data_IF_441222467093
#
_entry.id   IF_441222467093
#
_cell.length_a   1.000
_cell.length_b   1.000
_cell.length_c   1.000
_cell.angle_alpha   90.00
_cell.angle_beta   90.00
_cell.angle_gamma   90.00
#
_symmetry.space_group_name_H-M   'P 1'
#
loop_
_entity.id
_entity.type
_entity.pdbx_description
1 polymer ?
#
# COMPACT_ATOMS: atom_id res chain seq x y z
N UNK A 1 19.68 -16.69 -7.52
CA UNK A 1 19.46 -16.26 -6.56
C UNK A 1 19.98 -16.41 -5.07
N UNK A 2 19.90 -15.30 -4.40
CA UNK A 2 20.91 -15.68 -3.30
C UNK A 2 20.43 -15.22 -1.94
N UNK A 3 19.87 -16.90 -1.22
CA UNK A 3 19.33 -16.29 -0.26
C UNK A 3 20.48 -15.52 0.99
N UNK A 4 21.16 -15.09 1.21
CA UNK A 4 21.26 -14.32 2.36
C UNK A 4 21.21 -12.88 2.12
N UNK A 5 20.97 -12.38 0.27
CA UNK A 5 20.69 -11.23 0.14
C UNK A 5 19.15 -11.02 0.40
N UNK A 6 18.32 -11.73 -0.33
CA UNK A 6 16.73 -11.99 0.00
C UNK A 6 16.61 -11.78 1.94
N UNK A 7 17.57 -12.75 2.70
CA UNK A 7 17.41 -12.13 4.18
C UNK A 7 17.54 -11.17 4.46
N UNK A 8 18.68 -10.82 4.44
CA UNK A 8 19.53 -9.16 4.59
C UNK A 8 18.53 -8.14 3.98
N UNK A 9 18.05 -8.29 3.21
CA UNK A 9 17.44 -6.99 2.18
C UNK A 9 15.59 -7.44 3.26
N UNK A 10 15.24 -8.77 3.79
CA UNK A 10 13.67 -8.69 4.11
C UNK A 10 14.31 -8.06 5.60
N UNK A 11 15.18 -8.33 6.39
CA UNK A 11 14.99 -8.19 7.94
C UNK A 11 15.48 -6.58 7.48
N UNK A 12 16.61 -6.20 7.19
CA UNK A 12 17.14 -4.68 6.87
C UNK A 12 15.52 -3.27 6.82
N UNK A 13 15.05 -3.74 5.59
CA UNK A 13 13.81 -3.09 5.09
C UNK A 13 12.70 -3.47 5.72
N UNK A 14 12.23 -4.79 6.34
CA UNK A 14 11.05 -4.72 7.17
C UNK A 14 11.42 -4.25 8.56
N UNK A 15 12.22 -4.62 9.12
CA UNK A 15 13.17 -3.49 10.37
C UNK A 15 12.40 -2.05 10.30
N UNK A 16 13.28 -1.65 9.39
CA UNK A 16 13.24 0.18 9.13
C UNK A 16 11.59 0.68 8.72
N UNK A 17 10.67 -0.93 8.37
CA UNK A 17 9.43 -0.23 8.12
C UNK A 17 8.58 -0.17 9.73
N UNK A 18 8.89 -1.46 10.18
CA UNK A 18 8.53 -1.75 11.89
C UNK A 18 8.49 -0.69 12.67
N UNK A 19 10.00 -0.13 12.97
CA UNK A 19 10.26 1.28 13.43
C UNK A 19 9.60 2.18 12.81
N UNK A 20 9.27 2.58 11.22
CA UNK A 20 8.29 4.02 11.36
C UNK A 20 7.08 3.64 11.17
N UNK A 21 6.36 2.77 11.23
CA UNK A 21 5.07 2.16 11.30
C UNK A 21 4.70 2.49 12.60
N UNK A 22 5.75 2.07 13.61
CA UNK A 22 5.74 2.46 15.00
C UNK A 22 5.35 3.30 15.38
N UNK A 23 6.28 4.36 15.05
CA UNK A 23 6.22 5.83 15.39
C UNK A 23 4.68 6.38 14.72
N UNK A 24 4.62 6.32 13.75
CA UNK A 24 3.31 6.77 13.22
C UNK A 24 2.22 6.03 14.30
N UNK A 25 2.24 4.18 14.86
CA UNK A 25 1.57 4.30 15.73
C UNK A 25 1.22 4.51 16.97
N UNK A 26 2.63 5.15 17.74
CA UNK A 26 2.79 6.29 19.37
C UNK A 26 1.99 6.96 18.63
N UNK A 27 2.13 7.93 17.13
CA UNK A 27 1.52 9.38 17.15
C UNK A 27 -0.30 9.14 17.43
N UNK A 28 -0.49 7.73 16.97
CA UNK A 28 -2.64 7.71 17.29
C UNK A 28 -2.49 7.62 18.61
N UNK A 29 -2.31 7.38 19.39
CA UNK A 29 -1.97 7.21 20.89
C UNK A 29 -1.90 8.54 21.54
N UNK A 30 -1.56 9.52 20.70
CA UNK A 30 -1.51 10.80 21.54
C UNK A 30 -2.78 11.18 21.70
N UNK A 31 -3.81 10.91 20.92
CA UNK A 31 -5.11 11.37 20.66
C UNK A 31 -5.79 10.79 21.30
N UNK A 32 -6.81 11.48 22.28
CA UNK A 32 -8.02 11.16 23.66
C UNK A 32 -8.24 9.52 23.12
N UNK A 33 -8.53 8.84 24.18
CA UNK A 33 -9.19 7.40 23.94
C UNK A 33 -10.65 7.62 23.45
N UNK A 34 -11.15 6.51 22.54
CA UNK A 34 -12.32 6.89 21.66
C UNK A 34 -12.34 5.26 21.68
N UNK A 35 -14.15 4.72 22.29
CA UNK A 35 -14.41 3.40 21.94
C UNK A 35 -14.93 3.15 20.22
N UNK A 36 -14.47 2.14 19.70
CA UNK A 36 -15.05 1.87 18.64
C UNK A 36 -14.72 0.46 18.14
N UNK A 37 -14.91 -0.33 19.32
CA UNK A 37 -14.65 -1.88 19.60
C UNK A 37 -16.58 -2.28 19.48
N UNK A 38 -17.36 -1.82 19.31
CA UNK A 38 -18.59 -1.58 19.50
C UNK A 38 -19.25 -2.66 17.90
N UNK A 39 -20.31 -2.88 18.53
CA UNK A 39 -21.15 -3.20 16.89
C UNK A 39 -20.16 -4.00 15.55
N UNK A 40 -19.20 -4.72 15.90
CA UNK A 40 -18.10 -5.66 15.00
C UNK A 40 -18.65 -6.03 14.19
N UNK A 41 -20.27 -6.70 13.79
CA UNK A 41 -20.81 -7.14 12.36
C UNK A 41 -20.90 -6.39 11.54
N UNK A 42 -22.04 -5.00 12.19
CA UNK A 42 -21.97 -3.83 11.44
C UNK A 42 -21.09 -2.83 10.94
N UNK A 43 -19.70 -3.28 11.46
CA UNK A 43 -18.74 -2.70 11.13
C UNK A 43 -18.10 -3.34 10.17
N UNK A 44 -17.83 -4.51 10.27
CA UNK A 44 -17.40 -5.26 9.28
C UNK A 44 -17.94 -5.16 7.80
N UNK A 45 -19.65 -5.55 7.91
CA UNK A 45 -20.09 -5.05 6.86
C UNK A 45 -19.92 -3.75 6.44
N UNK A 46 -19.62 -2.67 6.78
CA UNK A 46 -19.67 -1.32 6.33
C UNK A 46 -18.07 -1.15 5.77
N UNK A 47 -16.90 -2.16 6.39
CA UNK A 47 -15.66 -2.22 5.82
C UNK A 47 -15.96 -2.79 4.75
N UNK A 48 -16.46 -4.30 4.68
CA UNK A 48 -17.17 -5.04 3.31
C UNK A 48 -17.21 -3.81 2.12
N UNK A 49 -18.37 -3.06 2.23
CA UNK A 49 -18.84 -2.28 1.54
C UNK A 49 -18.15 -0.88 0.82
N UNK A 50 -17.46 -0.35 2.03
CA UNK A 50 -17.60 0.96 1.40
C UNK A 50 -15.11 0.64 0.94
N UNK A 51 -14.28 -0.32 1.98
CA UNK A 51 -13.17 -0.50 1.72
C UNK A 51 -12.97 -1.57 0.14
N UNK A 52 -13.58 -2.63 0.45
CA UNK A 52 -13.70 -3.64 -0.07
C UNK A 52 -14.00 -3.60 -1.45
N UNK A 53 -15.17 -3.11 -1.80
CA UNK A 53 -16.33 -3.39 -2.85
C UNK A 53 -16.38 -1.76 -3.14
N UNK A 54 -15.61 -0.57 -2.76
CA UNK A 54 -15.32 0.70 -3.12
C UNK A 54 -16.28 1.72 -3.60
N UNK A 55 -17.39 1.33 -2.71
CA UNK A 55 -18.40 1.88 -3.12
C UNK A 55 -18.36 3.59 -3.83
N UNK A 56 -17.71 4.22 -2.87
CA UNK A 56 -17.22 5.48 -2.91
C UNK A 56 -16.34 5.80 -4.43
N UNK A 57 -16.19 5.13 -4.89
CA UNK A 57 -15.22 5.29 -6.27
C UNK A 57 -15.73 5.49 -7.29
N UNK A 58 -17.03 5.42 -7.63
CA UNK A 58 -17.80 6.05 -8.58
C UNK A 58 -17.92 7.45 -8.88
N UNK A 59 -17.48 8.65 -8.07
CA UNK A 59 -18.37 10.00 -8.59
C UNK A 59 -17.18 10.50 -9.49
N UNK A 60 -16.06 9.60 -9.72
CA UNK A 60 -14.81 9.92 -10.55
C UNK A 60 -14.93 8.66 -11.73
N UNK A 61 -15.37 8.57 -12.97
CA UNK A 61 -15.74 7.14 -13.51
C UNK A 61 -14.30 6.37 -13.74
N UNK A 62 -13.75 7.11 -14.55
CA UNK A 62 -12.20 6.76 -15.21
C UNK A 62 -10.92 6.91 -14.15
N UNK A 63 -10.62 7.57 -13.35
CA UNK A 63 -9.89 7.83 -12.14
C UNK A 63 -10.42 6.72 -11.05
N UNK A 64 -11.98 6.46 -10.62
CA UNK A 64 -12.14 5.58 -9.91
C UNK A 64 -12.15 4.35 -10.56
N UNK A 65 -12.58 3.73 -12.04
CA UNK A 65 -11.87 2.62 -12.38
C UNK A 65 -10.63 1.96 -12.10
N UNK A 66 -9.46 2.86 -12.84
CA UNK A 66 -7.92 3.01 -12.70
C UNK A 66 -7.95 2.96 -10.89
N UNK A 67 -8.39 3.40 -9.87
CA UNK A 67 -8.18 3.03 -8.79
C UNK A 67 -8.51 1.42 -8.67
N UNK A 68 -9.63 1.06 -8.59
CA UNK A 68 -10.33 -0.45 -8.51
C UNK A 68 -9.15 -1.50 -9.11
N UNK A 69 -8.69 -1.09 -10.01
CA UNK A 69 -7.87 -1.92 -10.90
C UNK A 69 -6.61 -2.02 -10.44
N UNK A 70 -6.10 -1.34 -9.83
CA UNK A 70 -4.59 -1.24 -8.80
C UNK A 70 -4.99 -1.78 -7.86
N UNK A 71 -5.93 -1.81 -6.81
CA UNK A 71 -6.42 -2.27 -5.56
C UNK A 71 -6.93 -3.50 -5.81
N UNK A 72 -7.50 -4.11 -6.97
CA UNK A 72 -7.78 -5.84 -6.85
C UNK A 72 -6.29 -6.08 -7.53
N UNK A 73 -5.48 -5.90 -8.46
CA UNK A 73 -3.69 -5.70 -8.32
C UNK A 73 -3.16 -5.94 -7.02
N UNK A 74 -3.35 -4.98 -6.13
CA UNK A 74 -2.29 -5.43 -5.17
C UNK A 74 -2.99 -6.49 -4.52
N UNK A 75 -4.20 -6.81 -3.82
CA UNK A 75 -4.78 -8.15 -3.39
C UNK A 75 -3.97 -9.49 -4.12
N UNK A 76 -3.85 -9.26 -5.52
CA UNK A 76 -3.58 -10.48 -5.90
C UNK A 76 -1.81 -10.55 -6.52
N UNK A 77 -1.95 -9.81 -6.62
CA UNK A 77 0.19 -9.87 -6.86
C UNK A 77 0.78 -9.43 -5.31
N UNK A 78 0.01 -9.09 -4.43
CA UNK A 78 0.53 -9.77 -2.87
C UNK A 78 1.16 -11.02 -2.91
N UNK A 79 0.20 -11.80 -3.20
CA UNK A 79 0.56 -12.80 -2.94
C UNK A 79 1.93 -13.81 -3.91
N UNK A 80 2.08 -12.90 -5.44
CA UNK A 80 3.35 -12.69 -5.91
C UNK A 80 4.44 -12.79 -5.48
N UNK A 81 4.34 -11.65 -4.90
CA UNK A 81 5.90 -10.78 -3.84
C UNK A 81 6.15 -11.88 -3.32
N UNK A 82 5.24 -12.37 -2.06
CA UNK A 82 5.49 -13.85 -1.39
C UNK A 82 6.02 -15.14 -2.12
N UNK A 83 5.32 -14.82 -3.27
CA UNK A 83 6.54 -16.16 -3.82
C UNK A 83 7.34 -16.14 -4.03
N UNK A 84 7.83 -14.72 -4.66
CA UNK A 84 8.94 -13.79 -5.11
C UNK A 84 10.08 -14.45 -3.76
N UNK A 85 9.81 -13.78 -2.82
CA UNK A 85 10.81 -13.58 -1.26
C UNK A 85 11.01 -15.21 -1.07
N UNK A 86 9.89 -15.96 -1.23
CA UNK A 86 10.19 -17.74 -0.98
C UNK A 86 10.86 -18.12 -1.94
N UNK A 87 11.16 -17.66 -3.29
CA UNK A 87 12.19 -17.92 -4.62
C UNK A 87 13.64 -17.98 -4.07
N UNK A 88 13.53 -16.43 -3.38
CA UNK A 88 14.70 -16.20 -3.07
C UNK A 88 15.61 -17.01 -2.23
N UNK A 89 14.95 -17.98 -1.22
CA UNK A 89 15.42 -19.12 -0.65
C UNK A 89 15.24 -20.74 -1.46
N UNK A 90 14.18 -20.80 -2.26
CA UNK A 90 14.44 -21.78 -2.52
C UNK A 90 13.82 -21.70 -3.62
N UNK A 91 14.76 -21.97 -4.96
CA UNK A 91 13.79 -21.53 -5.98
C UNK A 91 12.38 -22.53 -6.55
N UNK A 92 12.34 -23.32 -6.50
CA UNK A 92 10.94 -24.36 -6.23
C UNK A 92 9.48 -23.89 -5.37
N UNK A 93 10.08 -22.98 -4.52
CA UNK A 93 9.06 -22.54 -3.77
C UNK A 93 7.76 -21.91 -4.73
N UNK A 94 6.54 -22.40 -4.03
CA UNK A 94 5.28 -21.91 -4.35
C UNK A 94 4.21 -22.12 -3.54
N UNK A 95 3.39 -21.19 -3.20
CA UNK A 95 2.60 -21.01 -2.19
C UNK A 95 1.59 -22.44 -2.16
N UNK A 96 1.43 -23.16 -1.31
CA UNK A 96 0.67 -24.24 -1.63
C UNK A 96 -0.21 -24.87 -2.83
N UNK A 97 -1.00 -24.11 -2.86
CA UNK A 97 -2.15 -24.27 -3.95
C UNK A 97 -1.51 -23.69 -5.37
N UNK A 98 -0.90 -22.79 -5.39
CA UNK A 98 -0.59 -22.43 -6.86
C UNK A 98 0.76 -22.60 -7.12
N UNK A 99 1.06 -24.22 -6.88
CA UNK A 99 2.27 -24.86 -7.67
C UNK A 99 1.61 -25.30 -8.55
N UNK A 100 2.82 -26.12 -9.51
CA UNK A 100 2.78 -26.24 -10.83
C UNK A 100 1.70 -27.35 -11.21
N UNK A 101 1.96 -28.42 -10.36
CA UNK A 101 0.63 -29.52 -9.84
C UNK A 101 -0.74 -29.46 -9.66
N UNK A 102 -1.48 -30.02 -10.33
CA UNK A 102 -3.15 -29.51 -10.08
C UNK A 102 -2.77 -30.14 -8.51
N UNK A 103 -4.14 -29.68 -8.38
CA UNK A 103 -4.70 -30.19 -6.69
C UNK A 103 -5.59 -30.70 -6.81
N UNK A 104 -5.77 -32.07 -5.60
CA UNK A 104 -7.00 -32.78 -6.03
C UNK A 104 -7.96 -32.19 -4.75
N UNK A 105 -9.19 -31.49 -5.11
CA UNK A 105 -9.92 -30.94 -4.49
C UNK A 105 -11.44 -31.76 -4.88
N UNK A 106 -12.61 -32.16 -3.78
CA UNK A 106 -13.29 -33.15 -4.25
C UNK A 106 -13.29 -34.19 -5.18
N UNK A 107 -12.88 -34.60 -5.85
CA UNK A 107 -12.28 -35.75 -6.80
C UNK A 107 -11.91 -34.99 -8.11
N UNK A 108 -11.53 -34.08 -7.99
CA UNK A 108 -11.47 -33.13 -9.41
C UNK A 108 -10.02 -32.53 -9.20
N UNK A 109 -9.15 -32.99 -10.52
CA UNK A 109 -8.05 -32.15 -10.72
C UNK A 109 -7.88 -30.30 -10.77
N UNK A 110 -7.70 -29.71 -9.88
CA UNK A 110 -7.74 -28.05 -10.40
C UNK A 110 -6.44 -27.39 -10.66
N UNK A 111 -6.20 -27.13 -11.83
CA UNK A 111 -5.06 -26.51 -12.17
C UNK A 111 -5.03 -24.70 -11.67
N UNK A 112 -4.83 -24.89 -10.23
CA UNK A 112 -5.10 -23.67 -9.71
C UNK A 112 -3.49 -22.87 -9.94
N UNK A 113 -2.66 -23.00 -9.58
CA UNK A 113 -1.26 -22.45 -10.25
C UNK A 113 -1.77 -22.17 -11.48
N UNK A 114 -1.90 -22.03 -12.74
CA UNK A 114 -2.01 -21.81 -14.07
C UNK A 114 -3.65 -20.65 -13.83
N UNK A 115 -4.54 -20.81 -12.76
CA UNK A 115 -5.45 -19.88 -12.69
C UNK A 115 -4.79 -18.64 -12.21
N UNK A 116 -4.10 -19.11 -11.49
CA UNK A 116 -3.32 -17.72 -10.88
C UNK A 116 -2.32 -17.45 -11.54
N UNK A 117 -1.62 -17.60 -12.02
CA UNK A 117 -0.53 -16.83 -13.31
C UNK A 117 -1.56 -15.93 -14.45
N UNK A 118 -2.86 -16.78 -14.16
CA UNK A 118 -3.53 -15.97 -15.70
C UNK A 118 -4.08 -14.97 -14.60
N UNK A 119 -4.75 -14.72 -13.93
CA UNK A 119 -5.20 -13.79 -13.03
C UNK A 119 -4.40 -12.64 -12.71
N UNK A 120 -2.90 -12.94 -12.15
CA UNK A 120 -1.94 -12.68 -11.65
C UNK A 120 -1.41 -11.28 -13.03
N UNK A 121 -1.36 -12.05 -13.98
CA UNK A 121 -0.83 -11.63 -15.40
C UNK A 121 -1.70 -10.45 -16.26
N UNK A 122 -3.09 -11.22 -16.19
CA UNK A 122 -4.07 -10.35 -16.61
C UNK A 122 -4.13 -9.02 -15.80
N UNK A 123 -4.20 -8.93 -14.65
CA UNK A 123 -4.22 -7.92 -13.41
C UNK A 123 -3.26 -7.42 -13.22
N UNK A 124 -1.89 -7.62 -13.60
CA UNK A 124 -0.51 -6.96 -13.70
C UNK A 124 -0.82 -6.05 -14.91
N UNK A 125 -0.90 -6.22 -16.30
CA UNK A 125 -1.69 -5.93 -17.26
C UNK A 125 -2.82 -4.49 -17.17
N UNK A 126 -3.30 -4.91 -16.51
CA UNK A 126 -4.57 -3.54 -15.75
C UNK A 126 -4.42 -2.68 -14.70
N UNK A 127 -2.94 -2.78 -13.82
CA UNK A 127 -2.79 -2.20 -13.09
C UNK A 127 -1.79 -1.30 -13.68
N UNK A 128 -0.60 -1.73 -14.96
CA UNK A 128 -0.06 -1.03 -15.75
C UNK A 128 -1.48 0.20 -16.50
N UNK A 129 -2.34 0.02 -16.92
CA UNK A 129 -3.52 0.39 -17.69
C UNK A 129 -3.66 1.54 -16.20
N UNK A 130 -4.07 0.82 -15.24
CA UNK A 130 -4.54 2.22 -13.97
C UNK A 130 -3.53 3.08 -13.71
N UNK A 131 -2.05 3.04 -13.72
CA UNK A 131 -1.31 3.61 -13.27
C UNK A 131 -0.53 4.84 -14.48
N UNK A 132 -0.49 4.11 -15.42
CA UNK A 132 -0.84 5.35 -16.70
C UNK A 132 -2.27 6.30 -16.78
N UNK A 133 -3.18 5.79 -16.56
CA UNK A 133 -4.42 6.97 -16.56
C UNK A 133 -4.03 7.67 -15.28
N UNK A 134 -3.60 7.41 -13.98
CA UNK A 134 -2.62 8.37 -13.18
C UNK A 134 -1.81 8.90 -13.44
N UNK A 135 -0.88 8.57 -13.99
CA UNK A 135 0.05 9.24 -14.94
C UNK A 135 -0.33 11.12 -15.44
N UNK A 136 -1.75 10.25 -16.51
CA UNK A 136 -2.00 10.82 -17.23
C UNK A 136 -2.76 12.03 -16.72
N UNK A 137 -3.64 11.65 -15.61
CA UNK A 137 -3.64 12.83 -14.96
C UNK A 137 -2.89 13.90 -14.04
N UNK A 138 -2.14 13.77 -13.94
CA UNK A 138 -0.85 14.04 -13.12
C UNK A 138 0.14 14.86 -13.57
N UNK A 139 0.40 14.54 -14.81
CA UNK A 139 1.40 15.07 -15.53
C UNK A 139 0.76 15.94 -16.68
N UNK A 140 -0.07 15.29 -17.24
CA UNK A 140 -0.86 16.00 -18.60
C UNK A 140 -1.74 16.73 -18.45
N UNK A 141 -2.79 16.33 -18.07
CA UNK A 141 -4.14 17.19 -18.12
C UNK A 141 -4.22 17.80 -16.15
N UNK A 142 -3.32 17.51 -15.45
CA UNK A 142 -3.06 18.08 -14.28
C UNK A 142 -4.31 18.84 -13.50
N UNK A 143 -4.83 17.32 -12.70
CA UNK A 143 -6.06 18.72 -12.20
C UNK A 143 -6.24 19.21 -10.84
N UNK A 144 -6.97 20.30 -10.90
CA UNK A 144 -6.73 21.06 -9.23
C UNK A 144 -6.88 20.70 -8.61
N UNK A 145 -7.60 19.70 -8.41
CA UNK A 145 -7.95 19.31 -6.82
C UNK A 145 -6.97 18.47 -6.47
N UNK A 146 -5.91 17.75 -7.46
CA UNK A 146 -4.81 17.19 -6.59
C UNK A 146 -4.00 17.69 -6.63
N UNK A 147 -3.12 17.02 -5.35
CA UNK A 147 -1.87 17.79 -5.39
C UNK A 147 -0.84 17.33 -6.14
N UNK A 148 -0.41 18.19 -6.79
CA UNK A 148 1.06 17.64 -7.84
C UNK A 148 2.16 17.51 -6.46
N UNK A 149 2.62 16.29 -6.13
CA UNK A 149 3.59 16.42 -5.61
C UNK A 149 4.78 15.61 -6.01
N UNK A 150 5.93 15.59 -6.26
CA UNK A 150 7.07 14.80 -6.67
C UNK A 150 6.55 12.83 -6.49
N UNK A 151 6.59 13.25 -4.71
CA UNK A 151 6.45 11.58 -4.29
C UNK A 151 5.06 10.84 -4.69
N UNK A 152 3.99 11.66 -5.23
CA UNK A 152 2.90 10.90 -6.01
C UNK A 152 3.54 10.15 -7.62
N UNK A 153 4.30 11.03 -8.46
CA UNK A 153 4.74 10.50 -9.41
C UNK A 153 5.71 9.26 -9.25
N UNK A 154 6.74 9.70 -8.20
CA UNK A 154 7.39 8.33 -7.84
C UNK A 154 7.03 7.34 -7.59
N UNK A 155 6.23 7.51 -6.26
CA UNK A 155 5.14 5.58 -6.13
C UNK A 155 4.51 5.27 -7.76
N UNK A 156 4.05 6.03 -8.81
CA UNK A 156 3.25 5.86 -9.79
C UNK A 156 4.73 4.88 -10.63
N UNK A 157 5.95 5.57 -10.72
CA UNK A 157 6.71 4.71 -11.65
C UNK A 157 7.22 3.80 -10.51
N UNK A 158 7.41 3.91 -9.27
CA UNK A 158 7.87 2.15 -8.09
C UNK A 158 6.67 1.18 -9.21
N UNK A 159 5.30 1.20 -9.07
CA UNK A 159 4.18 0.61 -9.51
C UNK A 159 4.50 0.47 -11.00
N UNK A 160 4.44 1.35 -11.57
CA UNK A 160 4.91 0.68 -13.35
C UNK A 160 6.26 -0.37 -13.41
N UNK A 161 7.43 0.24 -12.44
CA UNK A 161 8.34 -0.44 -12.86
C UNK A 161 8.41 -2.26 -12.14
N UNK A 162 7.57 -2.14 -11.06
CA UNK A 162 7.44 -3.21 -10.00
C UNK A 162 6.32 -4.34 -11.23
N UNK A 163 5.60 -3.95 -11.86
CA UNK A 163 5.00 -4.68 -12.65
C UNK A 163 5.34 -4.92 -14.03
N UNK A 164 6.34 -4.02 -15.00
CA UNK A 164 7.04 -4.33 -16.11
C UNK A 164 8.16 -5.67 -15.52
N UNK A 165 8.78 -5.38 -14.49
CA UNK A 165 9.82 -6.23 -13.73
C UNK A 165 9.64 -7.35 -13.51
N UNK A 166 8.29 -7.73 -13.00
CA UNK A 166 7.27 -9.35 -13.18
C UNK A 166 7.13 -9.83 -14.28
N UNK A 167 6.62 -9.20 -15.23
CA UNK A 167 6.50 -9.31 -16.68
C UNK A 167 7.70 -9.84 -17.64
N UNK A 168 8.96 -9.20 -16.99
CA UNK A 168 10.00 -9.51 -17.52
C UNK A 168 10.68 -10.66 -17.01
N UNK A 169 10.27 -10.63 -15.35
CA UNK A 169 11.04 -12.07 -14.99
C UNK A 169 10.38 -13.17 -15.67
N UNK A 170 9.00 -13.21 -15.68
CA UNK A 170 8.26 -14.56 -16.53
C UNK A 170 8.50 -14.81 -17.74
N UNK A 171 8.85 -13.54 -18.58
CA UNK A 171 8.80 -13.63 -20.08
C UNK A 171 10.30 -14.21 -20.80
N UNK A 172 11.23 -13.79 -19.68
CA UNK A 172 12.58 -14.34 -19.64
C UNK A 172 12.92 -15.58 -19.05
N UNK A 173 11.90 -16.36 -18.34
CA UNK A 173 12.33 -17.54 -17.46
C UNK A 173 11.38 -18.57 -18.26
N UNK A 174 10.34 -18.21 -19.14
CA UNK A 174 9.86 -18.92 -20.28
C UNK A 174 10.28 -19.18 -21.39
N UNK A 175 11.54 -17.68 -21.87
CA UNK A 175 11.98 -18.17 -23.09
C UNK A 175 13.47 -19.63 -22.30
N UNK A 176 13.77 -19.18 -21.84
CA UNK A 176 14.74 -20.44 -20.55
C UNK A 176 14.26 -21.81 -20.67
N UNK A 177 13.26 -21.59 -20.52
CA UNK A 177 12.11 -22.73 -20.02
C UNK A 177 12.05 -24.22 -21.33
N UNK A 178 11.69 -22.60 -22.01
CA UNK A 178 11.06 -23.78 -23.57
C UNK A 178 12.70 -24.18 -24.33
N UNK A 179 13.88 -23.06 -24.25
CA UNK A 179 14.81 -23.22 -25.26
C UNK A 179 15.84 -23.54 -24.94
N UNK A 180 16.13 -23.82 -23.83
CA UNK A 180 17.62 -23.76 -22.79
C UNK A 180 17.64 -25.45 -21.55
N UNK A 181 16.22 -25.06 -20.44
CA UNK A 181 16.04 -25.39 -19.94
C UNK A 181 16.44 -27.19 -19.48
N UNK A 182 15.79 -28.01 -21.08
CA UNK A 182 15.98 -29.39 -21.65
C UNK A 182 16.88 -29.77 -22.41
N UNK A 183 17.05 -29.34 -23.69
CA UNK A 183 17.27 -29.30 -24.40
C UNK A 183 18.89 -29.23 -24.76
N UNK A 184 18.86 -28.47 -24.38
CA UNK A 184 21.03 -27.94 -23.88
C UNK A 184 21.68 -28.00 -23.07
N UNK A 185 20.37 -28.52 -21.69
CA UNK A 185 21.27 -28.94 -20.47
C UNK A 185 21.97 -30.16 -20.11
N UNK A 186 21.03 -31.46 -21.73
CA UNK A 186 21.50 -32.43 -21.94
C UNK A 186 22.91 -32.83 -22.23
N UNK A 187 23.63 -32.29 -22.67
CA UNK A 187 24.69 -33.09 -23.60
C UNK A 187 26.07 -32.60 -23.89
N UNK A 188 26.39 -30.79 -23.61
CA UNK A 188 27.33 -30.37 -23.51
C UNK A 188 27.46 -29.06 -23.03
N UNK A 189 26.55 -28.83 -22.27
CA UNK A 189 26.12 -27.44 -21.45
C UNK A 189 27.31 -26.77 -20.48
N UNK A 190 28.10 -25.95 -20.41
CA UNK A 190 28.73 -25.42 -19.63
C UNK A 190 27.71 -25.75 -17.90
N UNK A 191 27.97 -26.22 -17.10
CA UNK A 191 27.57 -26.98 -15.30
C UNK A 191 27.43 -25.51 -14.93
N UNK A 192 27.98 -24.81 -15.02
CA UNK A 192 27.44 -23.54 -14.09
C UNK A 192 26.54 -22.58 -14.97
N UNK A 193 26.41 -22.08 -16.14
CA UNK A 193 25.32 -22.06 -16.87
C UNK A 193 24.02 -22.87 -16.80
N UNK A 194 23.77 -23.61 -17.02
CA UNK A 194 22.98 -24.93 -16.81
C UNK A 194 22.39 -25.03 -15.19
N UNK A 195 22.97 -24.99 -14.31
CA UNK A 195 22.69 -24.81 -12.73
C UNK A 195 21.77 -23.19 -12.72
N UNK A 196 22.21 -21.75 -13.37
CA UNK A 196 21.76 -20.90 -13.58
C UNK A 196 20.60 -20.52 -14.14
N UNK A 197 20.47 -21.49 -14.84
CA UNK A 197 19.13 -21.51 -15.93
C UNK A 197 18.32 -22.43 -15.30
N UNK A 198 18.30 -23.66 -14.55
CA UNK A 198 17.66 -24.23 -13.46
C UNK A 198 17.17 -23.66 -12.41
N UNK A 199 18.02 -22.89 -11.56
CA UNK A 199 17.68 -21.76 -10.81
C UNK A 199 16.30 -21.06 -11.24
N UNK A 200 16.61 -20.73 -12.49
CA UNK A 200 15.48 -19.91 -12.72
C UNK A 200 13.94 -20.40 -13.07
N UNK A 201 14.16 -21.72 -13.80
CA UNK A 201 13.06 -22.46 -14.58
C UNK A 201 12.15 -22.95 -13.52
N UNK A 202 12.96 -23.43 -12.10
CA UNK A 202 12.46 -24.63 -11.22
C UNK A 202 10.89 -24.43 -10.84
N UNK A 203 10.56 -23.06 -10.55
CA UNK A 203 8.97 -23.17 -10.39
C UNK A 203 7.87 -23.23 -11.69
N UNK A 204 8.01 -23.65 -13.12
CA UNK A 204 7.90 -24.48 -14.09
C UNK A 204 7.58 -25.74 -13.48
N UNK A 205 8.32 -26.47 -12.95
CA UNK A 205 8.42 -27.66 -12.57
C UNK A 205 9.02 -28.35 -13.88
N UNK A 206 7.89 -29.46 -14.20
CA UNK A 206 8.74 -30.15 -15.67
C UNK A 206 9.09 -29.64 -16.46
N UNK A 207 9.52 -30.80 -18.06
CA UNK A 207 9.54 -29.87 -19.11
C UNK A 207 8.66 -29.23 -19.72
N UNK A 208 9.02 -28.24 -20.46
CA UNK A 208 7.73 -27.55 -21.48
C UNK A 208 6.86 -28.80 -22.12
N UNK A 209 5.30 -28.47 -22.26
CA UNK A 209 4.87 -28.82 -23.32
C UNK A 209 5.57 -28.68 -24.43
N UNK A 210 5.26 -29.74 -25.78
CA UNK A 210 5.92 -30.13 -26.74
C UNK A 210 5.14 -28.77 -28.22
N UNK A 211 4.70 -27.80 -27.10
CA UNK A 211 4.61 -26.60 -27.95
C UNK A 211 5.72 -25.64 -28.65
N UNK A 212 5.96 -24.85 -29.61
CA UNK A 212 6.88 -23.98 -29.67
C UNK A 212 6.26 -22.75 -28.93
N UNK A 213 7.31 -21.96 -28.34
CA UNK A 213 7.09 -21.00 -27.64
C UNK A 213 5.98 -19.39 -28.78
N UNK A 214 5.18 -19.34 -28.21
CA UNK A 214 4.11 -18.67 -28.82
C UNK A 214 3.12 -17.64 -27.84
N UNK A 215 2.72 -16.80 -28.31
CA UNK A 215 1.87 -15.88 -27.46
C UNK A 215 0.38 -16.86 -26.75
N UNK A 216 0.15 -17.06 -25.82
CA UNK A 216 -0.57 -17.80 -25.25
C UNK A 216 -1.40 -16.75 -24.17
N UNK A 217 -2.79 -16.89 -24.58
CA UNK A 217 -3.92 -16.23 -24.16
C UNK A 217 -4.23 -16.67 -22.17
N UNK A 218 -3.67 -17.91 -22.20
CA UNK A 218 -3.90 -19.08 -20.73
C UNK A 218 -2.85 -19.65 -20.46
N UNK A 219 -1.75 -19.81 -20.05
CA UNK A 219 -2.48 -19.10 -18.68
C UNK A 219 -0.76 -17.84 -18.28
N UNK A 220 -0.55 -17.46 -19.63
CA UNK A 220 0.32 -16.21 -19.03
C UNK A 220 0.42 -15.01 -20.44
N UNK A 221 -0.56 -14.36 -20.98
CA UNK A 221 -1.13 -13.66 -21.32
C UNK A 221 0.38 -12.46 -21.76
N UNK A 222 0.71 -11.71 -20.61
CA UNK A 222 1.76 -10.62 -20.77
C UNK A 222 2.77 -11.63 -20.77
N UNK A 223 2.78 -12.15 -19.92
CA UNK A 223 4.58 -12.82 -19.50
C UNK A 223 4.39 -13.90 -21.19
N UNK A 224 3.64 -14.72 -21.77
CA UNK A 224 3.63 -14.80 -23.10
C UNK A 224 4.57 -13.74 -23.97
N UNK A 225 3.79 -12.74 -24.59
CA UNK A 225 3.94 -11.36 -24.81
C UNK A 225 5.34 -10.68 -24.56
N UNK A 226 5.99 -10.76 -23.43
CA UNK A 226 6.98 -10.46 -23.08
C UNK A 226 8.30 -11.80 -23.21
N UNK A 227 8.08 -13.16 -23.52
CA UNK A 227 8.41 -14.23 -23.76
C UNK A 227 9.00 -14.00 -25.41
N UNK A 228 7.77 -14.05 -26.33
CA UNK A 228 8.16 -13.35 -27.70
C UNK A 228 9.10 -12.68 -28.21
N UNK A 229 8.93 -11.25 -27.18
CA UNK A 229 9.77 -10.31 -27.61
C UNK A 229 11.21 -10.45 -27.42
N UNK A 230 11.54 -11.08 -26.35
CA UNK A 230 12.97 -11.70 -25.71
C UNK A 230 13.26 -13.24 -26.44
N UNK A 231 12.71 -13.88 -27.92
CA UNK A 231 12.53 -14.56 -28.30
C UNK A 231 14.32 -15.06 -28.95
N UNK A 232 15.04 -13.85 -29.34
CA UNK A 232 15.70 -13.87 -30.01
C UNK A 232 16.93 -13.67 -29.18
N UNK A 233 17.24 -13.44 -27.74
CA UNK A 233 18.15 -13.08 -26.92
C UNK A 233 18.65 -14.40 -26.29
N UNK A 234 20.41 -14.47 -26.09
CA UNK A 234 20.96 -15.68 -25.96
C UNK A 234 20.46 -15.55 -24.52
N UNK A 235 21.28 -17.14 -24.05
CA UNK A 235 20.84 -17.52 -22.62
C UNK A 235 21.42 -16.43 -21.56
N UNK A 236 22.46 -16.13 -21.53
CA UNK A 236 22.75 -14.88 -20.82
C UNK A 236 22.56 -14.03 -20.40
N UNK A 237 21.70 -13.11 -21.39
CA UNK A 237 20.71 -11.53 -21.32
C UNK A 237 19.62 -12.09 -20.96
N UNK A 238 19.19 -13.31 -21.43
CA UNK A 238 18.15 -13.91 -20.55
C UNK A 238 18.08 -14.20 -18.81
N UNK A 239 19.27 -14.57 -18.57
CA UNK A 239 19.39 -14.62 -17.47
C UNK A 239 19.75 -13.53 -16.64
N UNK A 240 20.07 -12.82 -17.29
CA UNK A 240 20.38 -10.75 -16.97
C UNK A 240 19.20 -10.63 -16.81
N UNK A 241 18.22 -10.52 -17.54
CA UNK A 241 16.89 -9.81 -17.56
C UNK A 241 15.81 -10.58 -16.58
N UNK A 242 15.81 -11.92 -16.55
CA UNK A 242 15.01 -12.76 -15.32
C UNK A 242 16.03 -11.81 -13.55
N UNK A 243 17.13 -11.93 -13.67
CA UNK A 243 17.44 -11.20 -12.85
C UNK A 243 16.96 -9.92 -12.01
N UNK A 244 17.20 -8.88 -13.40
CA UNK A 244 17.27 -7.98 -12.88
C UNK A 244 15.16 -7.50 -12.88
N UNK A 245 14.72 -8.33 -13.40
CA UNK A 245 13.16 -8.50 -12.95
C UNK A 245 13.00 -8.79 -11.81
N UNK A 246 13.40 -9.67 -11.15
CA UNK A 246 13.40 -10.94 -9.76
C UNK A 246 13.34 -9.66 -8.72
N UNK A 247 14.73 -9.09 -8.92
CA UNK A 247 15.27 -8.31 -7.95
C UNK A 247 15.02 -6.77 -7.88
N UNK A 248 14.52 -6.43 -9.06
CA UNK A 248 13.72 -4.79 -8.91
C UNK A 248 12.41 -5.48 -8.16
N UNK A 249 11.88 -6.34 -8.57
CA UNK A 249 10.40 -6.51 -7.91
C UNK A 249 10.50 -6.85 -6.48
N UNK A 250 11.25 -7.50 -6.35
CA UNK A 250 11.45 -8.18 -5.15
C UNK A 250 12.13 -6.86 -4.11
N UNK A 251 12.60 -6.26 -4.16
CA UNK A 251 13.38 -4.87 -3.60
C UNK A 251 12.44 -3.71 -3.62
N UNK A 252 12.01 -3.72 -4.63
CA UNK A 252 11.11 -2.26 -4.56
C UNK A 252 9.97 -2.43 -4.09
N UNK A 253 9.28 -3.85 -4.00
CA UNK A 253 8.08 -4.03 -2.38
C UNK A 253 8.43 -3.34 -1.62
N UNK A 254 9.80 -3.83 -0.85
CA UNK A 254 9.94 -3.34 0.85
C UNK A 254 10.28 -1.88 0.36
N UNK A 255 10.42 -1.25 -0.25
CA UNK A 255 11.01 0.17 -0.33
C UNK A 255 9.58 0.71 -0.45
N UNK A 256 8.77 0.59 -1.53
CA UNK A 256 7.56 0.94 -1.73
C UNK A 256 7.07 1.32 -0.16
N UNK A 257 6.97 -0.34 0.76
CA UNK A 257 6.73 -0.63 1.84
C UNK A 257 7.03 0.66 2.85
N UNK A 258 8.74 0.97 3.29
CA UNK A 258 8.85 1.80 4.01
C UNK A 258 8.54 3.34 3.35
N UNK A 259 8.28 3.56 2.08
CA UNK A 259 7.61 5.09 1.80
C UNK A 259 6.25 5.08 2.25
N UNK A 260 5.86 4.07 2.24
CA UNK A 260 4.20 4.17 3.02
C UNK A 260 3.82 5.31 4.06
N UNK A 261 4.64 5.11 5.02
CA UNK A 261 4.03 5.89 6.49
C UNK A 261 4.92 7.43 6.52
N UNK A 262 5.58 7.66 5.29
CA UNK A 262 5.98 9.31 5.11
C UNK A 262 5.48 9.93 3.83
N UNK A 263 3.95 9.02 3.18
CA UNK A 263 3.72 9.36 1.87
C UNK A 263 2.13 9.32 2.36
N UNK A 264 1.60 10.12 0.58
CA UNK A 264 0.16 9.88 0.58
C UNK A 264 -0.73 8.64 0.74
N UNK A 265 0.36 7.80 0.16
CA UNK A 265 0.24 6.43 0.21
C UNK A 265 0.10 6.25 0.94
N UNK A 266 0.43 6.29 2.20
CA UNK A 266 -0.41 5.37 4.01
C UNK A 266 -1.62 4.74 3.70
N UNK A 267 -2.25 5.38 3.07
CA UNK A 267 -3.99 5.26 3.37
C UNK A 267 -4.08 3.66 2.77
N UNK A 268 -3.40 3.01 2.31
CA UNK A 268 -3.24 1.90 1.82
C UNK A 268 -3.29 0.69 3.05
N UNK A 269 -2.68 1.56 4.39
CA UNK A 269 -2.45 0.74 5.08
C UNK A 269 -3.49 1.26 6.08
N UNK A 270 -3.95 2.52 6.12
CA UNK A 270 -5.01 3.31 7.46
C UNK A 270 -6.20 2.98 6.70
N UNK A 271 -6.55 3.00 5.50
CA UNK A 271 -7.84 2.70 5.17
C UNK A 271 -8.65 1.99 5.79
N UNK A 272 -8.09 0.73 5.67
CA UNK A 272 -9.06 -0.47 6.26
C UNK A 272 -9.57 -0.19 7.31
N UNK A 273 -8.58 -0.27 9.02
CA UNK A 273 -8.91 0.66 9.93
C UNK A 273 -9.58 1.55 10.07
N UNK A 274 -9.79 2.42 9.20
CA UNK A 274 -10.49 3.80 9.25
C UNK A 274 -11.49 3.70 8.95
N UNK A 275 -12.55 3.28 8.10
CA UNK A 275 -13.83 2.63 8.01
C UNK A 275 -14.53 1.83 8.62
N UNK A 276 -13.29 0.23 9.06
CA UNK A 276 -14.07 -0.54 10.15
C UNK A 276 -14.30 0.81 11.46
N UNK A 277 -13.83 1.69 11.62
CA UNK A 277 -13.48 2.77 13.08
C UNK A 277 -14.13 3.57 12.80
N UNK A 278 -15.46 4.03 11.72
CA UNK A 278 -15.68 4.75 10.99
C UNK A 278 -17.12 5.25 12.06
N UNK A 279 -17.83 5.70 12.35
CA UNK A 279 -18.94 6.45 13.44
C UNK A 279 -20.42 5.63 12.36
N UNK A 280 -21.42 5.25 13.39
CA UNK A 280 -22.33 4.66 13.01
C UNK A 280 -23.32 5.30 13.83
N UNK A 281 -23.27 6.79 14.07
CA UNK A 281 -24.29 6.93 14.29
C UNK A 281 -24.61 8.36 13.23
N UNK A 282 -26.16 9.31 12.74
CA UNK A 282 -26.48 9.38 11.97
C UNK A 282 -25.10 10.00 11.32
N UNK A 283 -25.48 10.46 9.85
CA UNK A 283 -24.68 11.22 8.90
C UNK A 283 -24.86 12.72 9.06
N UNK A 284 -24.16 13.51 10.07
CA UNK A 284 -24.05 14.78 10.19
C UNK A 284 -24.42 15.23 11.81
N UNK A 285 -24.21 13.85 12.38
CA UNK A 285 -24.82 14.47 13.85
C UNK A 285 -23.41 14.96 14.24
N UNK A 286 -23.34 16.36 15.13
CA UNK A 286 -22.10 16.42 15.78
C UNK A 286 -22.31 15.86 17.14
N UNK A 287 -20.88 15.75 18.09
CA UNK A 287 -21.09 15.37 19.78
C UNK A 287 -21.08 16.27 20.48
N UNK A 288 -22.55 15.86 20.89
CA UNK A 288 -22.03 16.82 22.42
C UNK A 288 -21.33 17.65 23.34
N UNK A 289 -21.12 18.83 22.95
CA UNK A 289 -19.45 19.50 23.86
C UNK A 289 -20.26 18.94 25.50
N UNK A 290 -21.33 18.81 26.10
CA UNK A 290 -21.78 18.86 27.36
C UNK A 290 -23.13 18.22 27.44
N UNK A 291 -24.10 17.89 28.03
CA UNK A 291 -25.12 17.42 28.44
C UNK A 291 -26.13 18.39 28.67
N UNK A 292 -26.00 19.56 28.79
CA UNK A 292 -26.92 20.83 29.03
C UNK A 292 -26.04 22.34 29.17
N UNK A 293 -26.58 23.29 28.43
CA UNK A 293 -25.88 24.96 29.02
C UNK A 293 -25.33 24.81 29.79
N UNK A 294 -25.76 24.59 31.25
CA UNK A 294 -25.60 24.48 32.53
C UNK A 294 -23.81 24.25 32.68
N UNK A 295 -23.86 22.75 32.17
CA UNK A 295 -22.68 22.38 32.31
C UNK A 295 -21.32 22.36 31.03
N UNK A 296 -22.04 23.62 29.87
CA UNK A 296 -21.12 24.04 29.58
C UNK A 296 -20.25 25.39 29.79
N UNK A 297 -21.70 26.19 30.54
CA UNK A 297 -21.11 27.14 31.68
C UNK A 297 -20.05 26.80 32.73
N UNK A 298 -20.14 26.03 33.37
CA UNK A 298 -18.87 25.16 34.11
C UNK A 298 -18.12 24.85 33.64
N UNK A 299 -17.69 24.20 32.71
CA UNK A 299 -17.00 24.18 31.77
C UNK A 299 -15.99 25.25 31.59
N UNK A 300 -16.52 26.27 31.04
CA UNK A 300 -16.27 27.63 30.52
C UNK A 300 -15.15 28.15 31.84
N UNK A 301 -15.89 28.20 32.63
CA UNK A 301 -15.60 28.90 34.25
C UNK A 301 -14.81 28.18 35.01
N UNK A 302 -14.69 26.79 34.57
CA UNK A 302 -13.61 25.91 35.24
C UNK A 302 -11.90 26.14 34.42
N UNK A 303 -12.15 26.70 33.03
CA UNK A 303 -11.20 26.84 32.73
C UNK A 303 -10.74 28.21 32.53
N UNK A 304 -11.42 28.63 33.10
CA UNK A 304 -10.66 30.47 32.71
C UNK A 304 -10.22 30.57 34.68
N UNK A 305 -10.73 29.46 34.93
CA UNK A 305 -10.10 29.87 37.05
C UNK A 305 -9.14 29.01 36.97
N UNK A 306 -8.92 27.50 36.46
CA UNK A 306 -7.68 26.85 36.71
C UNK A 306 -7.43 26.25 35.00
N UNK A 307 -6.74 26.97 34.39
CA UNK A 307 -7.07 26.66 32.99
C UNK A 307 -5.74 25.46 32.67
N UNK A 308 -5.01 24.95 33.86
CA UNK A 308 -4.16 24.00 33.51
C UNK A 308 -4.92 22.74 33.88
N UNK A 309 -5.63 22.66 34.90
CA UNK A 309 -6.17 21.41 35.07
C UNK A 309 -8.01 21.10 34.47
N UNK A 310 -8.07 22.08 33.73
CA UNK A 310 -9.73 22.25 33.25
C UNK A 310 -9.11 21.47 31.93
N UNK A 311 -10.43 20.54 31.71
CA UNK A 311 -10.76 20.08 30.44
C UNK A 311 -10.92 20.97 29.25
N UNK A 312 -10.54 20.72 28.51
CA UNK A 312 -10.84 21.92 27.26
C UNK A 312 -11.96 22.28 26.89
N UNK A 313 -12.26 23.32 26.55
CA UNK A 313 -13.35 23.76 25.86
C UNK A 313 -13.13 23.56 24.06
N UNK A 314 -14.01 22.89 23.55
CA UNK A 314 -13.15 22.15 22.61
C UNK A 314 -12.21 21.74 21.89
N UNK A 315 -11.30 21.92 21.29
CA UNK A 315 -9.79 21.46 20.44
C UNK A 315 -9.34 23.07 20.30
N UNK A 316 -8.13 23.08 20.98
CA UNK A 316 -7.09 24.03 20.92
C UNK A 316 -5.87 23.48 20.22
N UNK A 317 -5.95 22.33 20.77
CA UNK A 317 -4.17 21.52 20.56
C UNK A 317 -4.57 20.33 20.00
N UNK A 318 -3.64 19.60 19.14
CA UNK A 318 -3.65 18.01 18.81
C UNK A 318 -3.95 16.74 19.36
N UNK A 319 -3.51 17.15 20.53
CA UNK A 319 -3.90 16.46 21.29
C UNK A 319 -5.44 16.16 21.83
N UNK A 320 -5.98 17.07 22.15
CA UNK A 320 -7.56 17.17 22.17
C UNK A 320 -8.14 15.97 21.04
N UNK A 321 -7.87 16.22 20.54
CA UNK A 321 -8.25 15.11 19.22
C UNK A 321 -8.49 13.18 19.47
N UNK A 322 -9.34 12.72 19.25
CA UNK A 322 -9.36 11.36 19.54
C UNK A 322 -8.48 10.33 18.54
N UNK A 323 -7.62 9.67 18.83
CA UNK A 323 -6.95 8.69 18.03
C UNK A 323 -7.50 8.42 16.92
N UNK A 324 -8.75 8.29 16.61
CA UNK A 324 -10.00 8.21 15.55
C UNK A 324 -9.94 8.94 14.42
N UNK A 325 -9.90 10.35 15.50
CA UNK A 325 -9.95 11.54 14.37
C UNK A 325 -8.07 11.76 13.80
N UNK A 326 -7.19 11.65 14.55
CA UNK A 326 -6.07 11.45 14.31
C UNK A 326 -5.60 10.70 12.93
N UNK A 327 -6.05 9.31 13.06
CA UNK A 327 -6.32 7.91 11.72
C UNK A 327 -6.89 8.59 10.84
N UNK A 328 -8.18 9.76 10.65
CA UNK A 328 -8.90 10.25 9.29
C UNK A 328 -7.40 11.34 8.96
N UNK A 329 -7.09 11.61 9.40
CA UNK A 329 -5.67 13.17 9.09
C UNK A 329 -4.58 11.86 7.81
N UNK A 330 -4.10 10.93 8.78
CA UNK A 330 -2.94 10.07 8.18
C UNK A 330 -4.13 9.36 7.15
N UNK A 331 -5.27 9.05 6.88
CA UNK A 331 -6.01 8.07 5.65
C UNK A 331 -6.50 9.17 4.33
N UNK A 332 -6.68 10.61 4.90
CA UNK A 332 -6.52 11.44 4.21
C UNK A 332 -5.50 10.94 2.60
N UNK A 333 -6.45 11.10 1.43
CA UNK A 333 -6.16 10.57 0.07
C UNK A 333 -5.37 12.12 -0.83
N UNK A 334 -5.81 13.16 -0.04
CA UNK A 334 -5.65 14.50 -0.87
C UNK A 334 -6.72 14.58 -2.04
N UNK A 335 -7.88 13.51 -2.16
CA UNK A 335 -8.79 13.46 -3.57
C UNK A 335 -9.12 14.63 -3.57
N UNK A 336 -9.34 16.11 -2.75
CA UNK A 336 -10.15 16.83 -3.03
C UNK A 336 -11.87 17.08 -2.91
N UNK A 337 -12.42 16.12 -2.79
CA UNK A 337 -13.81 16.04 -3.11
C UNK A 337 -14.77 16.42 -2.09
N UNK A 338 -13.65 16.95 -0.66
CA UNK A 338 -14.65 17.60 0.74
C UNK A 338 -14.29 19.06 -0.10
N UNK A 339 -13.15 19.20 -0.53
CA UNK A 339 -13.18 20.90 -0.75
C UNK A 339 -14.37 21.26 -2.29
N UNK A 340 -14.16 20.57 -3.30
CA UNK A 340 -15.04 20.36 -4.50
C UNK A 340 -16.39 20.70 -3.72
N UNK A 341 -16.98 20.10 -2.60
CA UNK A 341 -17.82 20.32 -2.08
C UNK A 341 -18.54 21.66 -0.80
N UNK A 342 -17.74 21.98 -0.52
CA UNK A 342 -17.22 22.63 0.69
C UNK A 342 -18.13 24.46 0.08
N UNK A 343 -18.95 24.65 0.74
CA UNK A 343 -20.07 25.72 0.06
C UNK A 343 -18.75 27.14 0.23
N UNK A 344 -18.24 27.14 1.33
CA UNK A 344 -17.34 28.23 1.60
C UNK A 344 -16.03 28.35 1.04
N UNK A 345 -15.42 27.05 0.48
CA UNK A 345 -14.43 26.73 -0.52
C UNK A 345 -14.31 27.16 -1.87
N UNK A 346 -15.83 26.88 -1.98
CA UNK A 346 -16.35 27.16 -3.76
C UNK A 346 -16.83 28.67 -3.82
N UNK A 347 -17.38 29.58 -2.62
CA UNK A 347 -17.18 30.64 -2.81
C UNK A 347 -15.83 31.40 -2.89
N UNK A 348 -14.99 31.39 -2.86
CA UNK A 348 -13.19 31.73 -2.87
C UNK A 348 -13.05 31.69 -1.51
N UNK A 349 -13.86 31.35 -0.74
CA UNK A 349 -12.42 31.48 0.70
C UNK A 349 -11.97 30.82 0.77
N UNK A 350 -10.94 31.16 1.83
CA UNK A 350 -9.79 30.26 1.90
C UNK A 350 -9.72 28.89 2.53
N UNK A 351 -11.02 29.06 3.23
CA UNK A 351 -11.10 27.63 3.54
C UNK A 351 -11.39 26.55 2.86
N UNK A 352 -10.39 25.30 2.93
CA UNK A 352 -9.93 23.79 2.11
C UNK A 352 -10.20 22.91 3.89
N UNK A 353 -11.74 22.58 3.79
CA UNK A 353 -11.42 20.93 4.28
C UNK A 353 -10.49 20.29 4.17
N UNK A 354 -10.11 19.92 3.02
CA UNK A 354 -8.86 18.95 2.52
C UNK A 354 -7.64 19.66 3.54
N UNK A 355 -7.41 20.99 2.74
CA UNK A 355 -5.99 21.76 3.53
C UNK A 355 -5.94 22.08 4.82
N UNK A 356 -7.03 21.73 5.26
CA UNK A 356 -6.90 21.96 7.12
C UNK A 356 -6.96 20.49 7.66
N UNK A 357 -7.18 19.64 6.63
CA UNK A 357 -6.86 18.32 7.51
C UNK A 357 -5.39 17.48 7.15
N UNK A 358 -4.83 18.23 5.78
CA UNK A 358 -3.06 18.40 5.88
C UNK A 358 -2.45 18.90 6.72
N UNK A 359 -3.01 20.04 7.18
CA UNK A 359 -2.18 20.98 7.79
C UNK A 359 -2.30 20.09 9.17
N UNK A 360 -3.00 19.87 9.90
CA UNK A 360 -3.39 18.82 11.39
C UNK A 360 -2.35 17.90 10.99
N UNK A 361 -2.57 16.97 10.01
CA UNK A 361 -1.69 16.00 10.31
C UNK A 361 -0.12 16.24 9.83
N UNK A 362 0.40 17.51 9.15
CA UNK A 362 1.45 17.90 8.48
C UNK A 362 2.45 18.14 10.05
N UNK A 363 1.32 19.04 11.16
CA UNK A 363 1.57 19.44 12.18
C UNK A 363 1.91 18.27 13.12
N UNK A 364 1.48 17.26 13.60
CA UNK A 364 1.81 15.98 14.21
C UNK A 364 2.85 15.28 13.47
N UNK A 365 3.15 15.37 12.02
CA UNK A 365 4.18 14.51 11.56
C UNK A 365 5.46 15.72 12.51
N UNK A 366 5.87 17.12 12.22
CA UNK A 366 6.67 18.02 11.90
C UNK A 366 7.28 17.95 13.82
N UNK A 367 6.29 17.49 14.33
CA UNK A 367 6.57 17.35 15.76
C UNK A 367 6.41 16.38 16.82
N UNK A 368 6.40 15.10 15.57
CA UNK A 368 6.69 13.82 16.13
C UNK A 368 7.46 13.39 17.05
N UNK A 369 8.69 13.87 16.87
CA UNK A 369 9.84 13.77 18.48
C UNK A 369 9.05 14.34 19.66
N UNK A 370 8.59 15.74 19.73
CA UNK A 370 8.07 16.07 20.94
C UNK A 370 7.35 15.45 21.65
N UNK A 371 5.93 14.82 20.54
CA UNK A 371 5.38 13.94 21.11
C UNK A 371 5.07 12.91 21.80
N UNK A 372 6.04 11.81 21.17
CA UNK A 372 6.40 10.65 21.20
C UNK A 372 7.28 10.41 22.34
N UNK A 373 8.25 11.64 23.22
CA UNK A 373 9.22 11.25 23.80
C UNK A 373 8.75 12.60 25.29
N UNK A 374 7.71 13.24 25.02
CA UNK A 374 7.17 14.04 26.08
C UNK A 374 6.96 13.47 27.44
N UNK A 375 7.58 13.92 28.51
CA UNK A 375 7.41 13.42 30.29
C UNK A 375 5.71 13.78 30.03
N UNK A 376 5.56 12.65 30.94
CA UNK A 376 4.00 12.79 31.14
C UNK A 376 3.12 11.52 30.48
N UNK A 377 3.17 10.91 29.40
CA UNK A 377 2.93 10.50 28.21
C UNK A 377 1.88 10.73 27.20
N UNK A 378 1.47 9.95 26.66
CA UNK A 378 0.62 10.33 25.48
C UNK A 378 -1.10 10.90 25.87
N UNK A 379 -1.13 11.01 27.51
CA UNK A 379 -2.46 11.78 27.59
C UNK A 379 -2.02 12.80 27.98
N UNK A 380 -2.00 13.91 27.84
CA UNK A 380 -2.01 15.40 27.93
C UNK A 380 -2.19 15.50 29.47
N UNK A 381 -1.72 15.44 30.47
CA UNK A 381 -1.78 15.83 31.67
C UNK A 381 -0.64 16.86 31.47
N UNK A 382 -1.41 18.17 31.66
CA UNK A 382 -0.82 19.57 31.66
C UNK A 382 0.52 19.79 31.83
N UNK A 383 1.41 19.21 31.58
CA UNK A 383 3.06 19.72 31.64
C UNK A 383 3.34 19.80 30.34
N UNK A 384 2.66 21.43 29.98
CA UNK A 384 3.05 22.16 28.43
C UNK A 384 4.83 22.14 27.96
N UNK A 385 5.44 22.00 28.81
CA UNK A 385 6.65 21.68 28.00
C UNK A 385 7.31 22.95 28.09
N UNK A 386 6.77 24.18 27.67
CA UNK A 386 6.86 25.92 27.85
C UNK A 386 7.39 25.96 28.94
N UNK A 387 8.30 25.52 29.58
CA UNK A 387 9.54 25.65 30.25
C UNK A 387 9.94 27.46 29.86
N UNK A 388 9.00 28.65 30.81
CA UNK A 388 9.51 30.07 30.22
C UNK A 388 11.09 30.10 30.23
N UNK A 389 11.37 30.21 29.37
CA UNK A 389 12.89 30.04 28.89
C UNK A 389 12.29 32.17 28.73
N UNK A 390 12.41 32.99 29.42
CA UNK A 390 12.61 34.14 29.26
C UNK A 390 13.68 33.68 30.61
N UNK A 391 14.81 33.99 29.48
CA UNK A 391 16.08 34.48 29.82
C UNK A 391 15.85 35.78 30.69
N UNK A 392 15.99 36.14 32.20
CA UNK A 392 16.51 37.03 32.51
C UNK A 392 18.11 37.29 32.71
N UNK A 393 18.60 37.94 32.04
CA UNK A 393 20.14 37.90 31.29
C UNK A 393 20.41 39.58 30.64
#
# INVERSE_FOLDING_TARGET
MNPTWMLTMLLGLGAAFAWSANRRWQLLKVGRPENRSDHLITRLKVTWEYALRQRKMGYYPLAGLAHKLIFVGFIILLLRSVMLWGRGFDPTFSLWIFGPEPVSLFGAKLPLGHLYDFLKDVTASLVVFGALVFVYFRVIKRESRMTLSGEGVLILAIILVMMLSDMMYDGASMVLHHRHAYEKCNAAADPVLCGRIQTLVAHFGGPPADQALSWSLYPSPAGSLFAMGLDGAGPESLILFAHMGFWAHATLVMVFLNLLPHSKHFHIITSLPNVFATSLEPAGKLPTMAPSSEAIGEMVMKAADEPEKAEPVGIARIEHFTWKAILDFYTCTECGRCSDNCPAHRTGKILSPKQFTLDLRDHLYGRENEFINRPGGPKGAVDDGHGHGHGDG
#
